data_IF_951606012419
#
_entry.id   IF_951606012419
#
_cell.length_a   1.000
_cell.length_b   1.000
_cell.length_c   1.000
_cell.angle_alpha   90.00
_cell.angle_beta   90.00
_cell.angle_gamma   90.00
#
_symmetry.space_group_name_H-M   'P 1'
#
loop_
_entity.id
_entity.type
_entity.pdbx_description
1 polymer ?
#
# COMPACT_ATOMS: atom_id res chain seq x y z
N UNK A 1 27.15 25.84 42.15
CA UNK A 1 26.69 26.86 41.21
C UNK A 1 26.82 25.81 40.08
N UNK A 2 28.12 25.15 40.10
CA UNK A 2 28.49 24.25 38.72
C UNK A 2 27.39 23.25 38.46
N UNK A 3 27.28 22.64 39.42
CA UNK A 3 26.29 21.06 39.12
C UNK A 3 25.13 21.87 38.67
N UNK A 4 24.53 22.82 38.33
CA UNK A 4 23.26 23.36 38.11
C UNK A 4 23.30 23.30 36.63
N UNK A 5 24.22 23.49 36.01
CA UNK A 5 24.60 24.09 34.38
C UNK A 5 25.27 22.44 34.22
N UNK A 6 25.44 21.26 34.69
CA UNK A 6 26.16 20.26 33.96
C UNK A 6 25.31 19.39 33.33
N UNK A 7 24.13 19.58 33.85
CA UNK A 7 22.64 18.99 33.61
C UNK A 7 21.72 19.26 31.84
N UNK A 8 22.31 20.40 31.60
CA UNK A 8 21.39 21.13 30.37
C UNK A 8 22.52 20.91 29.56
N UNK A 9 23.74 20.79 29.11
CA UNK A 9 24.84 20.27 28.35
C UNK A 9 24.93 18.84 27.97
N UNK A 10 24.30 17.77 29.00
CA UNK A 10 24.33 16.62 28.75
C UNK A 10 23.19 15.92 27.97
N UNK A 11 21.59 17.42 28.13
CA UNK A 11 21.16 16.82 27.62
C UNK A 11 20.83 17.28 26.32
N UNK A 12 21.45 18.31 25.86
CA UNK A 12 22.00 19.01 24.61
C UNK A 12 22.98 17.84 23.87
N UNK A 13 23.85 18.00 24.26
CA UNK A 13 24.79 17.13 23.92
C UNK A 13 23.75 15.33 23.30
N UNK A 14 23.66 14.83 24.25
CA UNK A 14 22.36 13.79 24.16
C UNK A 14 21.53 13.71 22.94
N UNK A 15 20.74 15.23 22.97
CA UNK A 15 20.00 15.78 21.69
C UNK A 15 20.58 15.38 20.61
N UNK A 16 22.02 16.16 20.36
CA UNK A 16 22.62 16.49 19.17
C UNK A 16 23.37 15.00 18.55
N UNK A 17 23.65 14.10 19.54
CA UNK A 17 23.88 12.85 19.31
C UNK A 17 23.04 12.25 18.71
N UNK A 18 21.52 12.44 19.27
CA UNK A 18 20.49 11.18 18.58
C UNK A 18 20.15 11.83 17.08
N UNK A 19 20.13 13.30 16.62
CA UNK A 19 20.05 14.12 15.66
C UNK A 19 21.01 13.69 14.50
N UNK A 20 22.51 13.27 14.90
CA UNK A 20 23.30 13.00 14.20
C UNK A 20 23.29 11.45 13.80
N UNK A 21 22.48 10.35 14.55
CA UNK A 21 22.21 9.59 14.55
C UNK A 21 21.54 9.09 13.61
N UNK A 22 20.77 9.70 13.01
CA UNK A 22 18.63 9.99 12.76
C UNK A 22 19.74 10.36 11.39
N UNK A 23 20.92 11.71 11.19
CA UNK A 23 20.89 11.76 10.25
C UNK A 23 21.76 10.71 9.07
N UNK A 24 22.71 9.95 10.27
CA UNK A 24 23.47 8.97 9.33
C UNK A 24 22.12 7.83 8.93
N UNK A 25 21.39 7.32 9.58
CA UNK A 25 20.30 6.17 9.32
C UNK A 25 20.03 6.68 8.05
N UNK A 26 19.56 8.19 8.03
CA UNK A 26 18.48 8.32 6.76
C UNK A 26 19.61 8.03 5.71
N UNK A 27 20.29 9.01 6.03
CA UNK A 27 21.95 8.57 4.44
C UNK A 27 21.79 7.48 4.19
N UNK A 28 22.03 6.33 5.17
CA UNK A 28 22.08 4.78 4.75
C UNK A 28 21.37 4.28 3.86
N UNK A 29 19.91 4.71 4.74
CA UNK A 29 18.45 4.68 3.87
C UNK A 29 18.47 4.63 2.64
N UNK A 30 18.72 5.37 2.59
CA UNK A 30 18.63 6.58 0.67
C UNK A 30 19.80 5.96 -0.34
N UNK A 31 21.05 5.77 0.56
CA UNK A 31 21.80 5.02 -0.50
C UNK A 31 21.83 3.76 -0.84
N UNK A 32 21.09 2.88 0.21
CA UNK A 32 20.64 1.67 -0.51
C UNK A 32 19.37 1.48 -1.28
N UNK A 33 18.66 2.16 -1.20
CA UNK A 33 17.16 2.65 -2.43
C UNK A 33 17.81 3.08 -3.26
N UNK A 34 18.63 3.99 -4.21
CA UNK A 34 19.53 4.44 -4.96
C UNK A 34 20.51 2.82 -5.64
N UNK A 35 21.11 1.87 -4.54
CA UNK A 35 21.65 0.66 -5.37
C UNK A 35 20.62 0.33 -5.84
N UNK A 36 19.17 -0.22 -5.28
CA UNK A 36 18.72 -1.26 -5.53
C UNK A 36 17.81 -0.46 -6.67
N UNK A 37 17.29 0.38 -6.94
CA UNK A 37 16.98 1.63 -8.21
C UNK A 37 18.22 1.03 -9.29
N UNK A 38 19.13 1.27 -9.03
CA UNK A 38 19.94 1.70 -10.40
C UNK A 38 20.51 -0.06 -10.83
N UNK A 39 20.37 -1.18 -9.72
CA UNK A 39 20.59 -2.35 -10.19
C UNK A 39 19.53 -3.13 -11.01
N UNK A 40 17.95 -2.42 -11.05
CA UNK A 40 16.73 -2.66 -11.55
C UNK A 40 17.02 -2.01 -13.42
N UNK A 41 17.96 -0.97 -12.75
CA UNK A 41 17.82 0.07 -14.44
C UNK A 41 18.94 -0.83 -15.68
N UNK A 42 19.53 -1.73 -15.16
CA UNK A 42 20.74 -2.49 -16.05
C UNK A 42 19.69 -2.70 -16.97
N UNK A 43 19.86 -2.38 -18.00
CA UNK A 43 19.87 -3.10 -19.49
C UNK A 43 20.23 -4.31 -19.57
N UNK A 44 19.26 -5.38 -19.41
CA UNK A 44 19.64 -6.86 -20.06
C UNK A 44 20.56 -6.73 -21.11
N UNK A 45 21.63 -7.46 -21.02
CA UNK A 45 22.19 -7.95 -22.14
C UNK A 45 21.85 -8.64 -23.36
N UNK A 46 21.03 -7.55 -24.22
CA UNK A 46 20.73 -8.72 -25.32
C UNK A 46 21.69 -9.75 -26.28
N UNK A 47 20.32 -11.09 -26.34
CA UNK A 47 20.63 -12.20 -26.28
C UNK A 47 22.09 -12.78 -27.45
N UNK A 48 22.99 -13.56 -27.39
CA UNK A 48 24.16 -14.19 -27.95
C UNK A 48 23.21 -14.39 -29.57
N UNK A 49 23.70 -14.00 -30.50
CA UNK A 49 23.29 -14.38 -32.57
C UNK A 49 23.54 -15.80 -32.22
N UNK A 50 22.24 -16.11 -33.18
CA UNK A 50 22.19 -17.56 -33.71
C UNK A 50 22.51 -17.49 -35.15
N UNK A 51 23.27 -18.22 -35.76
CA UNK A 51 23.42 -18.08 -36.85
C UNK A 51 22.61 -18.05 -38.10
N UNK A 52 22.20 -17.34 -38.87
CA UNK A 52 22.07 -17.59 -40.63
C UNK A 52 21.12 -18.75 -41.08
N UNK A 53 20.07 -17.78 -41.59
CA UNK A 53 19.69 -17.74 -43.30
C UNK A 53 19.13 -17.08 -44.18
N UNK A 54 19.20 -16.76 -45.16
CA UNK A 54 19.03 -16.57 -46.53
C UNK A 54 18.51 -14.95 -46.56
N UNK A 55 19.33 -14.61 -47.48
CA UNK A 55 18.81 -13.20 -48.55
C UNK A 55 17.37 -12.99 -49.07
N UNK A 56 16.50 -12.10 -49.38
CA UNK A 56 15.94 -11.10 -49.74
C UNK A 56 15.95 -9.82 -50.11
N UNK A 57 16.41 -9.20 -51.29
CA UNK A 57 16.51 -8.08 -51.58
C UNK A 57 15.61 -6.38 -51.18
N UNK A 58 16.09 -5.87 -51.30
CA UNK A 58 15.95 -4.05 -51.88
C UNK A 58 14.89 -3.02 -51.30
N UNK A 59 15.17 -1.62 -52.01
CA UNK A 59 14.80 -0.72 -51.58
C UNK A 59 15.03 -0.06 -50.30
N UNK A 60 15.92 1.16 -50.10
CA UNK A 60 15.44 2.56 -49.44
C UNK A 60 14.80 3.76 -50.94
N UNK A 61 15.47 5.11 -50.88
CA UNK A 61 14.98 5.80 -49.90
C UNK A 61 13.41 6.91 -50.07
N UNK A 62 12.95 7.43 -49.20
CA UNK A 62 12.22 9.06 -49.28
C UNK A 62 12.20 9.97 -48.60
N UNK A 63 13.03 10.65 -48.60
CA UNK A 63 12.74 12.45 -47.80
C UNK A 63 11.12 12.91 -48.11
N UNK A 64 10.95 13.85 -47.18
CA UNK A 64 10.01 14.88 -47.44
C UNK A 64 9.91 16.21 -45.92
N UNK A 65 10.29 17.08 -46.60
CA UNK A 65 10.40 18.49 -45.58
C UNK A 65 9.65 18.94 -46.61
N UNK A 66 8.82 19.74 -45.10
CA UNK A 66 8.41 21.22 -45.00
C UNK A 66 6.77 21.56 -45.45
N UNK A 67 5.81 22.78 -45.36
CA UNK A 67 6.55 23.93 -44.82
C UNK A 67 4.92 24.06 -43.81
N UNK A 68 5.32 24.91 -42.66
CA UNK A 68 4.57 25.94 -41.91
C UNK A 68 3.77 27.29 -42.95
N UNK A 69 2.63 28.04 -42.48
CA UNK A 69 2.20 28.82 -42.67
C UNK A 69 2.22 30.21 -41.41
N UNK A 70 2.30 30.96 -41.72
CA UNK A 70 2.42 32.31 -41.00
C UNK A 70 1.58 32.68 -40.38
N UNK A 71 1.14 33.24 -39.12
CA UNK A 71 0.11 34.44 -38.63
C UNK A 71 0.40 35.71 -39.59
N UNK A 72 -0.87 36.33 -39.38
CA UNK A 72 -1.04 37.95 -39.35
C UNK A 72 -1.61 38.37 -38.11
N UNK A 73 -0.94 39.50 -37.65
CA UNK A 73 -1.13 40.08 -36.61
C UNK A 73 -2.14 41.53 -37.44
N UNK A 74 -3.29 41.74 -36.79
CA UNK A 74 -3.83 43.03 -36.72
C UNK A 74 -4.37 43.35 -35.41
N UNK A 75 -3.96 44.32 -34.58
CA UNK A 75 -5.20 44.77 -33.60
C UNK A 75 -5.86 45.98 -33.90
N UNK A 76 -6.05 47.16 -33.37
CA UNK A 76 -7.37 47.01 -31.81
C UNK A 76 -8.91 47.86 -32.00
N UNK A 77 -9.42 47.72 -31.29
CA UNK A 77 -10.31 48.58 -30.81
C UNK A 77 -11.18 48.11 -29.13
N UNK A 78 -11.17 49.27 -28.99
CA UNK A 78 -11.67 49.06 -26.91
C UNK A 78 -13.34 48.97 -26.76
N UNK A 79 -13.60 48.80 -26.06
CA UNK A 79 -14.96 49.09 -25.03
C UNK A 79 -15.04 48.77 -23.61
N UNK A 80 -15.35 49.10 -23.01
CA UNK A 80 -14.68 49.66 -21.50
C UNK A 80 -16.29 49.29 -20.55
N UNK A 81 -16.49 48.39 -19.66
CA UNK A 81 -17.70 48.73 -18.95
C UNK A 81 -18.31 47.63 -18.55
N UNK A 82 -17.88 47.49 -16.69
CA UNK A 82 -18.56 47.13 -15.32
C UNK A 82 -18.89 45.35 -15.64
N UNK A 83 -18.36 44.36 -14.97
CA UNK A 83 -18.07 44.46 -13.39
C UNK A 83 -19.46 43.85 -12.78
N UNK A 84 -19.75 42.92 -12.05
CA UNK A 84 -19.54 41.54 -12.07
C UNK A 84 -20.60 40.73 -10.99
N UNK A 85 -20.46 39.24 -11.50
CA UNK A 85 -20.33 38.57 -9.89
C UNK A 85 -19.72 37.30 -10.58
N UNK A 86 -18.87 36.90 -11.28
CA UNK A 86 -18.50 35.39 -10.93
C UNK A 86 -17.40 34.94 -10.10
N UNK A 87 -18.54 34.22 -8.98
CA UNK A 87 -17.71 33.03 -8.26
C UNK A 87 -16.26 32.45 -8.50
N UNK A 88 -15.25 33.06 -8.20
CA UNK A 88 -13.85 32.78 -8.73
C UNK A 88 -13.77 31.02 -8.37
N UNK A 89 -13.99 30.49 -9.70
CA UNK A 89 -12.93 29.01 -10.25
C UNK A 89 -11.64 29.58 -9.82
N UNK A 90 -12.22 28.81 -8.58
CA UNK A 90 -10.06 28.52 -7.96
C UNK A 90 -9.42 27.21 -9.45
N UNK A 91 -9.02 28.79 -10.48
CA UNK A 91 -8.16 28.03 -11.57
C UNK A 91 -7.16 27.34 -11.25
N UNK A 92 -6.44 26.30 -12.06
CA UNK A 92 -5.75 25.57 -12.17
C UNK A 92 -4.11 25.83 -12.02
N UNK A 93 -3.67 26.70 -11.89
CA UNK A 93 -2.53 28.13 -11.97
C UNK A 93 -1.48 27.50 -11.22
N UNK A 94 -1.51 26.76 -9.81
CA UNK A 94 -0.29 26.02 -9.26
C UNK A 94 -0.04 24.67 -9.82
N UNK A 95 -0.46 23.82 -10.28
CA UNK A 95 -0.09 22.64 -11.11
C UNK A 95 1.01 22.86 -12.32
N UNK A 96 1.03 23.81 -12.80
CA UNK A 96 1.80 24.12 -13.98
C UNK A 96 3.23 24.17 -13.64
N UNK A 97 3.69 24.09 -12.48
CA UNK A 97 4.94 24.50 -12.75
C UNK A 97 5.87 23.50 -12.34
N UNK A 98 5.49 21.85 -11.67
CA UNK A 98 6.12 20.52 -11.44
C UNK A 98 6.25 20.33 -12.93
N UNK A 99 7.63 19.39 -13.31
CA UNK A 99 8.05 18.81 -14.47
C UNK A 99 6.75 17.83 -14.73
N UNK A 100 5.99 17.09 -14.06
CA UNK A 100 5.59 16.09 -14.02
C UNK A 100 4.03 16.42 -14.43
N UNK A 101 3.40 17.95 -13.72
CA UNK A 101 2.09 18.32 -13.75
C UNK A 101 1.28 18.67 -15.32
N UNK A 102 2.28 18.44 -16.82
CA UNK A 102 1.90 19.07 -18.17
C UNK A 102 1.35 18.32 -18.97
N UNK A 103 1.47 16.71 -18.46
CA UNK A 103 1.72 15.11 -19.91
C UNK A 103 0.36 14.42 -19.17
N UNK A 104 -1.01 15.26 -19.75
CA UNK A 104 -1.95 14.61 -19.85
C UNK A 104 -1.34 13.20 -21.03
N UNK A 105 -1.00 12.16 -21.19
CA UNK A 105 -0.48 11.12 -22.21
C UNK A 105 -1.70 10.82 -22.90
N UNK A 106 -2.06 10.89 -23.91
CA UNK A 106 -3.12 9.97 -24.76
C UNK A 106 -3.43 8.70 -23.97
N UNK A 107 -5.11 8.22 -24.40
CA UNK A 107 -5.54 7.06 -24.41
C UNK A 107 -5.15 5.89 -24.66
N UNK A 108 -4.81 4.90 -23.61
CA UNK A 108 -3.70 3.82 -23.54
C UNK A 108 -2.21 4.00 -22.73
N UNK A 109 -2.37 5.22 -22.45
CA UNK A 109 -0.62 4.90 -21.24
C UNK A 109 -0.84 3.95 -20.56
N UNK A 110 0.67 3.50 -19.75
CA UNK A 110 1.17 2.42 -18.61
C UNK A 110 0.27 2.72 -17.67
N UNK A 111 0.19 1.76 -16.77
CA UNK A 111 0.09 1.64 -15.10
C UNK A 111 0.47 2.68 -14.40
N UNK A 112 -0.44 3.88 -13.94
CA UNK A 112 0.49 5.32 -12.92
C UNK A 112 0.02 5.39 -12.00
N UNK A 113 0.94 6.23 -11.05
CA UNK A 113 0.49 7.47 -10.31
C UNK A 113 0.08 8.46 -10.74
N UNK A 114 -1.91 9.28 -10.12
CA UNK A 114 -2.51 9.92 -10.92
C UNK A 114 -2.42 10.98 -9.63
N UNK A 115 -2.81 12.18 -9.78
CA UNK A 115 -3.65 13.09 -8.62
C UNK A 115 -4.74 12.85 -9.50
N UNK A 116 -6.13 12.80 -8.85
CA UNK A 116 -7.23 13.01 -9.14
C UNK A 116 -8.04 14.09 -8.57
N UNK A 117 -9.51 14.46 -8.81
CA UNK A 117 -10.44 15.28 -8.03
C UNK A 117 -10.89 14.39 -6.78
N UNK A 118 -10.31 14.94 -5.70
CA UNK A 118 -10.91 14.59 -4.31
C UNK A 118 -12.31 14.90 -3.71
N UNK A 119 -13.08 15.90 -5.20
CA UNK A 119 -14.38 16.66 -4.39
C UNK A 119 -15.81 15.96 -5.75
N UNK A 120 -14.92 15.66 -6.94
CA UNK A 120 -15.78 15.24 -7.84
C UNK A 120 -16.62 13.63 -7.91
N UNK A 121 -17.62 13.06 -8.13
CA UNK A 121 -18.32 11.81 -8.29
C UNK A 121 -17.14 10.79 -8.72
N UNK A 122 -16.33 10.96 -10.28
CA UNK A 122 -15.26 10.77 -10.79
C UNK A 122 -13.88 10.89 -10.14
N UNK A 123 -13.12 10.14 -10.27
CA UNK A 123 -11.86 9.96 -10.52
C UNK A 123 -10.87 10.95 -11.89
N UNK A 124 -11.48 11.98 -11.93
CA UNK A 124 -10.92 12.94 -13.42
C UNK A 124 -9.16 13.37 -12.95
N UNK A 125 -8.88 12.74 -13.56
CA UNK A 125 -6.71 13.30 -13.75
C UNK A 125 -6.42 14.81 -13.27
N UNK A 126 -5.98 15.37 -12.44
CA UNK A 126 -5.46 16.72 -13.07
C UNK A 126 -3.70 16.48 -12.91
N UNK A 127 -3.41 15.72 -12.37
CA UNK A 127 -1.89 15.89 -12.84
C UNK A 127 -1.52 14.30 -12.83
N UNK A 128 -0.40 13.64 -13.62
CA UNK A 128 0.33 12.89 -14.02
C UNK A 128 1.09 12.34 -15.46
N UNK A 129 1.30 11.34 -15.76
CA UNK A 129 1.89 10.05 -14.33
C UNK A 129 3.35 10.31 -13.48
N UNK A 130 2.79 9.63 -12.56
CA UNK A 130 4.09 9.96 -11.57
C UNK A 130 4.51 8.70 -11.77
N UNK A 131 5.74 8.38 -11.16
CA UNK A 131 6.51 6.91 -11.24
C UNK A 131 6.28 5.98 -9.83
N UNK A 132 6.12 7.40 -8.69
CA UNK A 132 5.19 6.58 -7.34
C UNK A 132 4.58 7.45 -6.67
N UNK A 133 4.18 6.80 -5.50
CA UNK A 133 3.32 7.76 -4.66
C UNK A 133 3.90 8.91 -4.06
N UNK A 134 5.18 8.92 -3.49
CA UNK A 134 5.86 9.74 -3.08
C UNK A 134 5.71 10.61 -3.83
N UNK A 135 6.27 10.50 -5.36
CA UNK A 135 6.07 11.75 -6.34
C UNK A 135 4.76 12.49 -6.06
N UNK A 136 3.78 11.79 -6.59
CA UNK A 136 2.61 12.60 -6.69
C UNK A 136 2.52 13.41 -5.43
N UNK A 137 2.52 12.63 -4.23
CA UNK A 137 1.84 13.26 -2.55
C UNK A 137 2.60 14.73 -2.57
N UNK A 138 4.15 14.53 -2.93
CA UNK A 138 4.66 15.85 -3.18
C UNK A 138 4.32 16.52 -3.89
N UNK A 139 3.95 16.50 -5.31
CA UNK A 139 3.31 17.66 -6.49
C UNK A 139 2.15 18.04 -5.70
N UNK A 140 1.24 17.04 -4.78
CA UNK A 140 0.17 17.47 -4.26
C UNK A 140 0.40 18.86 -3.10
N UNK A 141 1.11 18.66 -2.44
CA UNK A 141 1.40 19.01 -1.21
C UNK A 141 2.30 20.60 -1.93
N UNK A 142 3.37 20.28 -3.05
CA UNK A 142 4.06 21.84 -3.36
C UNK A 142 2.62 22.79 -4.27
N UNK A 143 1.57 21.62 -4.41
CA UNK A 143 0.45 22.79 -5.37
C UNK A 143 -0.31 23.70 -4.35
N UNK A 144 -0.30 22.84 -3.32
CA UNK A 144 -1.68 23.65 -1.99
C UNK A 144 -2.86 22.82 -2.54
N UNK A 145 -3.13 21.48 -2.60
CA UNK A 145 -3.86 20.79 -3.24
C UNK A 145 -4.37 19.72 -2.09
N UNK A 146 -3.64 19.57 -0.86
CA UNK A 146 -3.85 18.83 0.23
C UNK A 146 -5.26 18.52 0.33
N UNK A 147 -5.87 17.57 0.77
CA UNK A 147 -7.05 17.16 0.83
C UNK A 147 -8.21 17.76 -0.12
N UNK A 148 -7.94 18.20 -1.35
CA UNK A 148 -8.57 18.53 -2.54
C UNK A 148 -8.50 17.44 -3.81
N UNK A 149 -7.04 16.96 -3.34
CA UNK A 149 -6.78 15.73 -4.66
C UNK A 149 -6.42 14.55 -4.17
N UNK A 150 -7.17 12.99 -4.73
CA UNK A 150 -6.67 12.24 -4.46
C UNK A 150 -5.32 11.10 -4.95
N UNK A 151 -4.74 10.84 -4.57
CA UNK A 151 -3.31 10.04 -5.25
C UNK A 151 -3.92 8.38 -5.73
N UNK A 152 -3.92 8.24 -7.44
CA UNK A 152 -4.80 6.82 -7.85
C UNK A 152 -3.40 6.22 -8.17
N UNK A 153 -3.26 4.70 -7.91
CA UNK A 153 -2.79 4.27 -9.45
C UNK A 153 -4.03 3.56 -10.09
N UNK A 154 -2.97 3.62 -11.43
CA UNK A 154 -4.57 3.60 -12.93
C UNK A 154 -3.63 3.65 -13.80
N UNK A 155 -4.66 3.23 -14.52
CA UNK A 155 -4.77 3.80 -16.46
C UNK A 155 -5.69 5.07 -16.35
N UNK A 156 -4.91 5.58 -17.45
CA UNK A 156 -5.83 7.18 -17.84
C UNK A 156 -6.86 6.52 -18.77
N UNK A 157 -7.77 7.05 -18.69
CA UNK A 157 -8.71 6.49 -19.73
C UNK A 157 -9.75 7.42 -20.82
N UNK A 158 -9.70 7.59 -21.99
CA UNK A 158 -9.99 8.41 -22.65
C UNK A 158 -11.02 9.81 -22.64
N UNK A 159 -11.70 9.21 -21.97
CA UNK A 159 -12.61 10.15 -20.98
C UNK A 159 -11.55 11.64 -19.84
N UNK A 160 -10.81 11.07 -20.01
CA UNK A 160 -10.09 11.58 -19.03
C UNK A 160 -9.51 11.32 -17.12
N UNK A 161 -10.64 10.22 -17.20
CA UNK A 161 -10.85 9.72 -15.73
C UNK A 161 -9.59 8.52 -15.57
N UNK A 162 -9.62 7.96 -14.21
CA UNK A 162 -8.27 6.95 -13.87
C UNK A 162 -9.02 5.89 -13.64
N UNK A 163 -9.14 5.03 -14.74
CA UNK A 163 -9.71 3.07 -14.06
C UNK A 163 -8.63 3.04 -12.87
N UNK A 164 -9.40 2.52 -11.92
CA UNK A 164 -8.19 2.20 -10.87
C UNK A 164 -7.69 0.92 -10.72
N UNK A 165 -5.90 0.60 -10.60
CA UNK A 165 -5.38 -0.97 -10.55
C UNK A 165 -4.70 -0.77 -9.35
N UNK A 166 -4.92 -2.03 -8.91
CA UNK A 166 -3.82 -2.74 -7.72
C UNK A 166 -2.25 -2.02 -7.74
N UNK A 167 -1.97 -1.14 -6.81
CA UNK A 167 -0.36 -0.69 -6.95
C UNK A 167 0.12 -1.69 -7.01
N UNK A 168 2.08 -1.40 -7.52
CA UNK A 168 2.98 -2.55 -6.59
C UNK A 168 3.05 -2.81 -5.37
N UNK A 169 2.50 -2.10 -4.65
CA UNK A 169 2.23 -2.00 -2.30
C UNK A 169 0.99 -2.77 -2.71
N UNK A 170 0.15 -2.70 -3.27
CA UNK A 170 -0.96 -3.45 -2.71
C UNK A 170 -0.71 -4.63 -3.50
N UNK A 171 -0.23 -4.96 -4.71
CA UNK A 171 0.18 -6.38 -5.11
C UNK A 171 1.10 -7.15 -4.16
N UNK A 172 2.00 -6.28 -3.69
CA UNK A 172 2.72 -7.05 -2.55
C UNK A 172 2.09 -7.41 -1.36
N UNK A 173 1.38 -6.87 -0.84
CA UNK A 173 0.63 -6.82 0.34
C UNK A 173 -0.24 -8.13 0.07
N UNK A 174 -1.02 -8.31 -1.27
CA UNK A 174 -2.38 -9.06 -1.41
C UNK A 174 -1.19 -10.55 -1.67
N UNK A 175 0.02 -10.66 -2.58
CA UNK A 175 0.58 -11.32 -2.26
C UNK A 175 1.09 -11.88 -0.73
N UNK A 176 1.85 -10.77 -0.13
CA UNK A 176 2.03 -11.25 1.27
C UNK A 176 0.79 -11.99 2.29
N UNK A 177 -0.15 -11.78 1.92
CA UNK A 177 -1.72 -12.16 2.56
C UNK A 177 -1.54 -13.33 2.05
N UNK A 178 -2.01 -14.00 0.86
CA UNK A 178 -2.34 -15.06 0.19
C UNK A 178 -0.67 -16.14 0.76
N UNK A 179 0.50 -15.88 0.59
CA UNK A 179 1.40 -16.65 1.24
C UNK A 179 0.79 -16.90 3.30
N UNK A 180 -0.15 -16.15 3.61
CA UNK A 180 -0.30 -16.39 5.32
C UNK A 180 -1.67 -17.59 5.31
N UNK A 181 -2.22 -17.28 3.96
CA UNK A 181 -3.65 -17.74 3.98
C UNK A 181 -3.34 -19.33 3.33
N UNK A 182 -2.40 -19.31 2.79
CA UNK A 182 -1.35 -20.75 2.61
C UNK A 182 -1.27 -21.61 3.88
N UNK A 183 -1.24 -21.04 5.58
CA UNK A 183 -1.18 -21.32 6.24
C UNK A 183 -1.55 -22.07 7.72
N UNK A 184 -3.30 -22.01 6.71
CA UNK A 184 -4.27 -22.19 7.05
C UNK A 184 -4.42 -24.28 7.38
N UNK A 185 -5.11 -25.17 8.37
CA UNK A 185 -5.40 -25.99 8.25
C UNK A 185 -6.00 -26.47 6.79
N UNK A 186 -5.80 -28.01 6.42
CA UNK A 186 -6.84 -28.94 5.93
C UNK A 186 -7.94 -28.88 5.51
N UNK A 187 -8.56 -28.34 6.98
CA UNK A 187 -9.74 -28.24 6.84
C UNK A 187 -10.72 -27.34 6.64
N UNK A 188 -10.17 -25.77 6.02
CA UNK A 188 -10.35 -24.61 5.31
C UNK A 188 -10.36 -25.64 4.03
N UNK A 189 -9.51 -26.32 3.39
CA UNK A 189 -9.52 -26.28 2.00
C UNK A 189 -10.91 -26.95 1.20
N UNK A 190 -11.62 -27.69 1.87
CA UNK A 190 -13.22 -28.35 1.72
C UNK A 190 -13.98 -27.55 2.33
N UNK A 191 -13.84 -26.29 3.03
CA UNK A 191 -14.88 -25.33 3.24
C UNK A 191 -14.82 -23.88 2.39
N UNK A 192 -13.48 -23.51 2.10
CA UNK A 192 -13.39 -22.44 1.26
C UNK A 192 -14.07 -22.55 -0.53
N UNK A 193 -14.98 -22.10 -0.73
CA UNK A 193 -15.74 -21.62 -2.23
C UNK A 193 -15.52 -20.13 -2.41
N UNK A 194 -15.52 -19.64 -3.35
CA UNK A 194 -14.71 -18.30 -4.23
C UNK A 194 -16.57 -17.55 -3.69
N UNK A 195 -17.94 -17.98 -3.08
CA UNK A 195 -18.92 -17.19 -2.60
C UNK A 195 -19.26 -17.93 -1.45
N UNK A 196 -18.81 -18.20 -0.48
CA UNK A 196 -18.63 -18.67 0.80
C UNK A 196 -18.83 -17.02 2.26
N UNK A 197 -19.83 -16.73 2.66
CA UNK A 197 -19.55 -15.75 3.49
C UNK A 197 -18.43 -15.95 4.34
N UNK A 198 -18.20 -17.78 4.73
CA UNK A 198 -16.93 -17.47 5.96
C UNK A 198 -15.79 -17.64 4.99
N UNK A 199 -15.58 -17.82 4.16
CA UNK A 199 -14.24 -17.74 2.87
C UNK A 199 -14.27 -16.33 3.10
N UNK A 200 -15.08 -15.19 3.09
CA UNK A 200 -14.91 -14.00 3.21
C UNK A 200 -14.19 -13.32 4.75
N UNK A 201 -15.14 -14.13 5.53
CA UNK A 201 -14.49 -13.79 6.88
C UNK A 201 -13.30 -14.00 7.51
N UNK A 202 -13.10 -15.36 7.14
CA UNK A 202 -11.06 -15.72 7.07
C UNK A 202 -10.31 -14.65 6.56
N UNK A 203 -10.44 -14.49 5.33
CA UNK A 203 -9.65 -13.34 4.40
C UNK A 203 -9.81 -12.07 4.68
N UNK A 204 -10.85 -11.38 5.59
CA UNK A 204 -10.80 -10.30 6.05
C UNK A 204 -10.23 -10.26 7.57
N UNK A 205 -10.09 -11.65 8.55
CA UNK A 205 -9.55 -11.67 9.90
C UNK A 205 -8.61 -12.14 9.68
N UNK A 206 -7.69 -12.59 8.76
CA UNK A 206 -6.12 -12.64 8.23
C UNK A 206 -5.66 -11.16 7.73
N UNK A 207 -6.62 -10.78 7.01
CA UNK A 207 -5.81 -9.29 6.60
C UNK A 207 -5.71 -8.20 7.60
N UNK A 208 -6.75 -8.33 8.67
CA UNK A 208 -7.01 -7.19 9.78
C UNK A 208 -5.51 -8.03 10.65
N UNK A 209 -5.24 -9.19 11.17
CA UNK A 209 -4.09 -9.71 11.39
C UNK A 209 -2.54 -8.77 11.12
N UNK A 210 -2.53 -9.63 9.97
CA UNK A 210 -1.12 -9.06 8.95
C UNK A 210 -1.04 -7.68 9.21
N UNK A 211 -2.00 -7.07 8.84
CA UNK A 211 -2.15 -5.75 8.80
C UNK A 211 -1.56 -4.96 10.12
N UNK A 212 -1.67 -5.60 11.17
CA UNK A 212 -1.98 -5.34 12.46
C UNK A 212 -0.20 -6.25 12.94
N UNK A 213 0.67 -6.20 12.43
CA UNK A 213 1.74 -7.28 11.87
C UNK A 213 1.69 -8.70 12.67
N UNK A 214 0.53 -9.26 12.73
CA UNK A 214 0.99 -10.58 13.60
C UNK A 214 0.73 -11.21 11.94
N UNK A 215 1.46 -13.00 12.32
CA UNK A 215 1.48 -13.66 11.55
C UNK A 215 0.68 -14.78 11.93
N UNK A 216 -0.51 -15.10 10.67
CA UNK A 216 -0.67 -16.96 11.11
C UNK A 216 0.63 -17.81 11.46
N UNK A 217 0.16 -19.04 11.96
CA UNK A 217 0.55 -20.48 13.03
C UNK A 217 0.75 -21.05 11.16
N UNK A 218 1.64 -21.67 11.03
CA UNK A 218 1.26 -22.48 10.27
C UNK A 218 0.78 -23.68 10.64
N UNK A 219 -0.49 -24.19 10.18
CA UNK A 219 -1.42 -25.34 10.28
C UNK A 219 -1.12 -26.18 9.35
N UNK A 220 -0.41 -25.56 8.30
CA UNK A 220 -1.02 -26.37 7.33
C UNK A 220 0.22 -27.71 7.39
N UNK A 221 1.17 -27.84 8.41
CA UNK A 221 2.84 -28.31 8.52
C UNK A 221 3.23 -28.35 7.30
N UNK A 222 3.20 -27.45 6.24
CA UNK A 222 4.28 -27.73 4.99
C UNK A 222 5.70 -27.24 5.39
N UNK A 223 6.02 -26.41 6.55
CA UNK A 223 6.80 -26.01 6.94
C UNK A 223 7.66 -26.17 8.74
N UNK A 224 8.06 -27.41 9.30
CA UNK A 224 8.13 -27.27 10.33
C UNK A 224 9.04 -26.56 11.72
N UNK A 225 9.85 -25.30 11.00
CA UNK A 225 10.43 -24.63 11.28
C UNK A 225 9.54 -23.11 11.32
N UNK A 226 8.70 -22.70 10.53
CA UNK A 226 7.40 -22.02 10.91
C UNK A 226 6.36 -22.09 12.03
N UNK A 227 6.10 -23.87 11.77
CA UNK A 227 5.28 -24.42 12.75
C UNK A 227 5.53 -24.15 14.34
N UNK A 228 7.15 -24.39 14.41
CA UNK A 228 7.74 -24.62 15.81
C UNK A 228 7.84 -22.49 16.29
N UNK A 229 7.60 -21.94 15.53
CA UNK A 229 7.75 -20.16 16.01
C UNK A 229 6.09 -19.60 16.52
N UNK A 230 5.12 -20.34 16.30
CA UNK A 230 3.92 -19.68 16.88
C UNK A 230 3.00 -19.38 15.98
N UNK A 231 2.13 -18.42 16.29
CA UNK A 231 1.49 -17.71 15.88
C UNK A 231 -0.37 -17.15 16.15
N UNK A 232 -0.92 -16.90 15.05
CA UNK A 232 -2.46 -16.85 15.43
C UNK A 232 -2.71 -17.90 14.27
N UNK A 233 -3.72 -18.98 15.32
CA UNK A 233 -4.00 -19.76 14.57
C UNK A 233 -5.84 -19.70 14.13
N UNK A 234 -6.33 -19.79 13.17
CA UNK A 234 -7.56 -19.54 12.51
C UNK A 234 -8.04 -21.13 11.88
N UNK A 235 -8.98 -21.64 12.97
CA UNK A 235 -9.82 -22.62 13.08
C UNK A 235 -11.59 -22.18 12.46
N UNK A 236 -11.93 -23.36 11.33
CA UNK A 236 -13.12 -22.82 10.94
C UNK A 236 -14.16 -23.31 11.84
N UNK A 237 -15.30 -22.75 12.15
CA UNK A 237 -16.31 -22.90 13.25
C UNK A 237 -17.66 -23.43 12.66
N UNK A 238 -18.03 -24.30 12.01
CA UNK A 238 -19.30 -24.42 10.97
C UNK A 238 -20.58 -24.49 11.37
N UNK A 239 -20.34 -24.59 13.12
CA UNK A 239 -21.96 -24.85 13.68
C UNK A 239 -22.29 -23.64 14.07
N UNK A 240 -21.49 -22.20 14.51
CA UNK A 240 -21.87 -21.21 14.42
C UNK A 240 -21.77 -19.98 13.44
N UNK A 241 -21.39 -20.73 12.16
CA UNK A 241 -20.79 -20.00 10.84
C UNK A 241 -19.46 -18.87 11.20
N UNK A 242 -18.50 -19.41 12.09
CA UNK A 242 -17.72 -18.42 12.12
C UNK A 242 -15.66 -18.89 12.36
N UNK A 243 -15.20 -17.78 12.62
CA UNK A 243 -13.40 -18.35 12.90
C UNK A 243 -13.14 -18.60 14.38
N UNK A 244 -12.39 -19.45 15.12
CA UNK A 244 -12.22 -19.76 15.93
C UNK A 244 -10.58 -18.83 15.95
N UNK A 245 -10.28 -18.11 16.77
CA UNK A 245 -8.93 -17.39 16.36
C UNK A 245 -8.46 -17.50 18.37
N UNK A 246 -7.26 -18.22 17.66
CA UNK A 246 -6.35 -18.30 19.10
C UNK A 246 -4.98 -18.33 18.82
N UNK A 247 -4.19 -17.98 19.93
CA UNK A 247 -2.93 -17.62 20.10
C UNK A 247 -1.91 -19.31 20.24
N UNK A 248 -0.87 -19.26 19.01
CA UNK A 248 -0.20 -20.47 19.53
C UNK A 248 1.46 -20.08 19.97
N UNK A 249 1.72 -20.20 20.81
CA UNK A 249 2.99 -20.30 21.64
C UNK A 249 4.36 -21.10 20.81
N UNK A 250 5.12 -20.38 20.36
CA UNK A 250 6.30 -20.85 20.21
C UNK A 250 6.84 -23.15 20.89
N UNK A 251 7.06 -23.59 20.41
CA UNK A 251 7.45 -25.00 21.05
C UNK A 251 8.05 -25.06 22.50
N UNK A 252 9.60 -24.29 22.15
CA UNK A 252 9.94 -23.54 23.04
C UNK A 252 9.29 -23.65 24.95
N UNK A 253 8.16 -22.68 24.83
CA UNK A 253 7.27 -22.05 25.60
C UNK A 253 6.13 -23.47 26.12
N UNK A 254 5.70 -23.68 25.00
CA UNK A 254 4.49 -24.70 24.99
C UNK A 254 5.02 -26.01 25.32
N UNK A 255 5.13 -26.92 24.37
CA UNK A 255 6.06 -27.72 24.58
C UNK A 255 7.25 -27.97 25.46
N UNK A 256 8.23 -27.43 25.30
CA UNK A 256 9.37 -27.90 26.36
C UNK A 256 9.21 -27.14 27.50
N UNK A 257 7.88 -26.20 27.69
CA UNK A 257 7.71 -25.61 29.11
C UNK A 257 9.19 -25.10 29.72
N UNK A 258 10.00 -24.60 29.04
CA UNK A 258 11.32 -23.87 29.35
C UNK A 258 11.19 -22.86 30.94
N UNK A 259 9.72 -22.66 30.75
CA UNK A 259 9.93 -21.28 31.75
C UNK A 259 8.74 -21.32 32.56
N UNK A 260 8.10 -23.06 31.81
CA UNK A 260 7.24 -24.05 33.12
C UNK A 260 5.99 -23.56 33.28
N UNK A 261 4.55 -24.03 32.93
CA UNK A 261 3.69 -24.49 32.85
C UNK A 261 2.73 -23.47 32.84
N UNK A 262 2.87 -22.85 34.39
CA UNK A 262 2.43 -20.96 35.03
C UNK A 262 2.75 -19.87 34.27
N UNK A 263 3.55 -20.14 33.38
CA UNK A 263 4.16 -18.53 32.46
C UNK A 263 3.40 -18.81 31.28
N UNK A 264 3.63 -20.48 30.03
CA UNK A 264 2.57 -20.56 29.59
C UNK A 264 1.45 -20.71 29.40
N UNK A 265 0.74 -20.38 30.51
CA UNK A 265 -0.26 -20.35 30.53
C UNK A 265 -0.98 -18.55 31.09
N UNK A 266 -0.34 -18.19 31.84
CA UNK A 266 -0.37 -16.85 31.44
C UNK A 266 -0.01 -15.89 30.54
N UNK A 267 0.55 -16.15 29.52
CA UNK A 267 1.12 -15.48 28.31
C UNK A 267 -0.32 -16.30 27.49
N UNK A 268 -0.80 -17.60 27.14
CA UNK A 268 -1.50 -17.60 26.18
C UNK A 268 -2.64 -16.94 26.72
N UNK A 269 -3.39 -16.86 27.61
CA UNK A 269 -4.40 -16.09 28.36
C UNK A 269 -4.55 -14.15 27.69
N UNK A 270 -3.22 -13.71 27.92
CA UNK A 270 -3.17 -12.77 27.72
C UNK A 270 -2.88 -12.36 26.37
N UNK A 271 -2.10 -13.37 25.35
CA UNK A 271 -2.02 -13.29 23.78
C UNK A 271 -3.67 -13.34 23.22
N UNK A 272 -4.36 -14.31 23.97
CA UNK A 272 -6.12 -14.32 23.45
C UNK A 272 -6.33 -13.49 23.47
N UNK A 273 -6.19 -12.92 24.80
CA UNK A 273 -7.20 -11.56 24.67
C UNK A 273 -6.77 -10.33 24.63
N UNK A 274 -5.63 -10.10 24.06
CA UNK A 274 -4.79 -9.01 22.94
C UNK A 274 -5.60 -9.29 21.64
N UNK A 275 -5.19 -10.54 20.81
CA UNK A 275 -6.14 -11.01 19.52
C UNK A 275 -7.64 -10.69 19.87
N UNK A 276 -8.37 -11.05 20.56
CA UNK A 276 -9.84 -10.60 20.80
C UNK A 276 -10.16 -8.94 20.66
N UNK A 277 -9.82 -8.00 21.96
CA UNK A 277 -9.43 -6.57 21.94
C UNK A 277 -8.96 -6.23 19.82
N UNK A 278 -8.07 -6.95 19.78
CA UNK A 278 -7.46 -6.44 18.77
C UNK A 278 -8.67 -6.24 17.46
N UNK A 279 -9.10 -7.56 17.44
CA UNK A 279 -10.01 -7.84 16.14
C UNK A 279 -11.42 -7.12 16.66
N UNK A 280 -11.77 -6.52 17.96
CA UNK A 280 -12.95 -5.92 18.31
C UNK A 280 -12.76 -4.40 17.56
N UNK A 281 -11.65 -3.96 18.13
CA UNK A 281 -10.98 -2.71 17.21
C UNK A 281 -11.38 -2.43 16.15
N UNK A 282 -11.11 -3.19 14.96
CA UNK A 282 -11.24 -3.54 13.40
C UNK A 282 -12.46 -3.64 13.24
N UNK A 283 -13.58 -4.03 14.34
CA UNK A 283 -15.31 -3.96 13.80
C UNK A 283 -15.30 -5.01 13.74
N UNK A 284 -15.31 -6.46 14.11
CA UNK A 284 -15.32 -7.47 13.60
C UNK A 284 -16.29 -7.99 15.38
N UNK A 285 -17.14 -8.66 15.10
CA UNK A 285 -17.88 -9.52 16.18
C UNK A 285 -17.40 -10.44 16.60
N UNK A 286 -16.74 -10.53 17.93
CA UNK A 286 -16.12 -11.67 19.24
C UNK A 286 -16.47 -11.77 20.12
N UNK A 287 -16.71 -12.63 19.77
CA UNK A 287 -17.32 -13.50 21.42
C UNK A 287 -16.29 -14.56 21.87
N UNK A 288 -16.14 -14.78 23.20
CA UNK A 288 -15.73 -15.65 23.94
C UNK A 288 -15.66 -17.02 23.88
N UNK A 289 -14.91 -17.98 23.48
CA UNK A 289 -15.25 -19.23 23.16
C UNK A 289 -14.62 -20.68 24.45
N UNK A 290 -14.93 -21.15 24.61
CA UNK A 290 -14.35 -22.06 25.20
C UNK A 290 -13.31 -22.21 26.42
N UNK A 291 -12.77 -23.07 27.32
CA UNK A 291 -11.80 -22.86 28.46
C UNK A 291 -10.87 -22.02 28.04
N UNK A 292 -10.45 -22.12 27.04
CA UNK A 292 -9.17 -22.19 26.99
C UNK A 292 -8.73 -20.37 26.58
N UNK A 293 -9.71 -19.75 26.67
CA UNK A 293 -9.90 -18.16 26.02
C UNK A 293 -9.28 -17.92 24.37
N UNK A 294 -9.74 -18.86 23.57
CA UNK A 294 -10.35 -18.76 22.41
C UNK A 294 -11.49 -18.04 21.84
N UNK A 295 -11.41 -16.97 20.72
CA UNK A 295 -12.19 -16.00 20.53
C UNK A 295 -13.18 -16.66 18.86
N UNK A 296 -14.59 -16.59 19.16
CA UNK A 296 -15.36 -16.96 17.97
C UNK A 296 -15.57 -15.25 17.27
N UNK A 297 -15.18 -15.53 16.19
CA UNK A 297 -15.23 -14.44 15.00
C UNK A 297 -16.42 -14.62 13.83
N UNK A 298 -17.44 -13.97 13.63
CA UNK A 298 -18.62 -14.66 12.85
C UNK A 298 -19.54 -13.12 12.10
N UNK A 299 -18.54 -12.25 12.38
CA UNK A 299 -19.09 -11.32 11.15
C UNK A 299 -17.84 -9.81 11.49
N UNK A 300 -17.72 -8.56 10.40
CA UNK A 300 -17.47 -7.50 10.39
C UNK A 300 -18.73 -6.79 10.66
N UNK A 301 -18.84 -5.74 11.96
CA UNK A 301 -19.47 -4.98 11.87
C UNK A 301 -19.44 -3.83 10.87
N UNK A 302 -20.63 -4.05 9.97
CA UNK A 302 -21.01 -3.28 8.80
C UNK A 302 -21.31 -1.72 9.85
N UNK A 303 -20.88 -0.68 9.55
CA UNK A 303 -21.49 0.22 10.49
C UNK A 303 -22.74 0.89 9.86
N UNK A 304 -23.48 0.90 10.17
CA UNK A 304 -24.99 1.79 10.04
C UNK A 304 -24.31 3.34 9.19
N UNK A 305 -24.47 3.52 7.60
CA UNK A 305 -24.24 4.34 7.08
C UNK A 305 -25.68 5.17 7.93
N UNK A 306 -25.17 6.10 8.97
CA UNK A 306 -26.40 6.54 9.59
C UNK A 306 -26.48 7.89 8.48
N UNK A 307 -27.62 8.22 8.03
CA UNK A 307 -28.17 9.14 7.09
C UNK A 307 -28.69 10.40 7.46
#
# INVERSE_FOLDING_TARGET
MAALLLWPAVVVAGFLAVAVLVVVLGRSSTARYEFERNAARRPQPAGAPTPAAVEVRDAAPACADVPVPASPAAGPEAAEGAVATATPARTAVGLATHPAGRRLPGAGAPTAWWLVDGTGDRPEALAGPFADRVEADWAAVSCDLDGAVRTVHGVLTEDGSVSRRPSPQDRAWLAGLGTQLDRLSEDWDELLTDEDALTTLVVEVAAALVESGLTLHDCSGADPEAAAAGGVCLTPETSYGGVLVSWRQHDRMSLQQVRGAALDTSVQRTMNALLADLLAQFGFVVDPFGEEGCSLVTAIRTHPVGG
#
